data_IF_817192323079
#
_entry.id   IF_817192323079
#
_cell.length_a   1.000
_cell.length_b   1.000
_cell.length_c   1.000
_cell.angle_alpha   90.00
_cell.angle_beta   90.00
_cell.angle_gamma   90.00
#
_symmetry.space_group_name_H-M   'P 1'
#
loop_
_entity.id
_entity.type
_entity.pdbx_description
1 polymer ?
#
# COMPACT_ATOMS: atom_id res chain seq x y z
N UNK A 1 2.16 -16.90 -7.93
CA UNK A 1 1.51 -18.04 -7.59
C UNK A 1 1.33 -17.51 -5.78
N UNK A 2 2.03 -16.83 -5.01
CA UNK A 2 1.98 -16.18 -3.91
C UNK A 2 0.80 -15.20 -3.59
N UNK A 3 1.17 -14.09 -4.97
CA UNK A 3 0.37 -13.12 -5.11
C UNK A 3 -0.98 -13.60 -5.13
N UNK A 4 -1.37 -14.56 -6.10
CA UNK A 4 -3.04 -15.13 -6.14
C UNK A 4 -3.12 -15.56 -5.02
N UNK A 5 -2.65 -16.30 -4.47
CA UNK A 5 -2.77 -17.52 -3.67
C UNK A 5 -3.04 -16.40 -1.67
N UNK A 6 -2.49 -14.90 -1.70
CA UNK A 6 -2.61 -14.44 -0.66
C UNK A 6 -4.25 -13.57 -1.28
N UNK A 7 -4.33 -13.11 -2.58
CA UNK A 7 -5.34 -12.25 -3.14
C UNK A 7 -6.42 -13.88 -3.15
N UNK A 8 -6.79 -15.09 -2.82
CA UNK A 8 -7.50 -15.77 -3.14
C UNK A 8 -7.92 -16.21 -1.68
N UNK A 9 -7.10 -16.13 -0.57
CA UNK A 9 -7.57 -16.48 0.99
C UNK A 9 -7.94 -14.71 1.09
N UNK A 10 -7.73 -13.91 0.79
CA UNK A 10 -8.09 -12.36 1.15
C UNK A 10 -9.53 -12.37 0.54
N UNK A 11 -9.50 -12.42 -0.59
CA UNK A 11 -10.55 -12.39 -1.36
C UNK A 11 -11.75 -13.23 -0.46
N UNK A 12 -11.61 -14.60 -0.35
CA UNK A 12 -12.46 -15.62 0.68
C UNK A 12 -12.78 -14.85 2.03
N UNK A 13 -12.15 -14.39 2.74
CA UNK A 13 -12.20 -13.73 3.79
C UNK A 13 -13.00 -12.63 3.83
N UNK A 14 -12.84 -11.71 2.57
CA UNK A 14 -13.92 -10.36 2.29
C UNK A 14 -14.74 -10.94 1.59
N UNK A 15 -15.50 -12.24 1.37
CA UNK A 15 -16.51 -12.70 0.86
C UNK A 15 -17.69 -13.31 1.83
N UNK A 16 -17.16 -12.77 2.97
CA UNK A 16 -18.26 -13.10 4.20
C UNK A 16 -19.01 -11.67 3.82
N UNK A 17 -20.90 -12.13 3.04
CA UNK A 17 -21.89 -11.87 2.89
C UNK A 17 -22.15 -10.47 2.20
N UNK A 18 -22.77 -10.52 0.82
CA UNK A 18 -22.98 -9.87 0.27
C UNK A 18 -23.71 -8.51 0.59
N UNK A 19 -22.69 -7.50 0.90
CA UNK A 19 -23.27 -6.09 1.93
C UNK A 19 -22.39 -4.54 0.53
N UNK A 20 -23.25 -4.65 0.14
CA UNK A 20 -23.31 -2.84 -0.72
C UNK A 20 -22.48 -1.97 -0.02
N UNK A 21 -20.87 -2.36 -0.87
CA UNK A 21 -20.08 -1.55 -0.76
C UNK A 21 -19.91 -0.11 -1.17
N UNK A 22 -20.00 0.99 -0.47
CA UNK A 22 -19.11 2.37 -0.52
C UNK A 22 -18.71 2.41 -1.41
N UNK A 23 -18.77 3.45 -2.82
CA UNK A 23 -17.77 3.35 -3.57
C UNK A 23 -16.59 4.78 -2.94
N UNK A 24 -15.63 4.37 -2.89
CA UNK A 24 -14.67 5.40 -2.44
C UNK A 24 -13.86 6.04 -3.55
N UNK A 25 -14.02 7.22 -4.44
CA UNK A 25 -13.37 7.43 -5.71
C UNK A 25 -12.27 8.71 -4.61
N UNK A 26 -11.31 8.18 -4.56
CA UNK A 26 -10.52 9.38 -4.58
C UNK A 26 -9.95 10.33 -5.36
N UNK A 27 -9.52 11.20 -4.88
CA UNK A 27 -9.63 12.72 -5.77
C UNK A 27 -8.43 12.44 -6.73
N UNK A 28 -8.32 12.65 -8.37
CA UNK A 28 -7.56 12.70 -9.29
C UNK A 28 -6.72 13.68 -9.28
N UNK A 29 -6.65 14.81 -7.69
CA UNK A 29 -6.09 15.55 -7.79
C UNK A 29 -4.58 15.22 -6.80
N UNK A 30 -4.80 14.20 -5.78
CA UNK A 30 -3.98 13.99 -4.71
C UNK A 30 -3.25 12.94 -5.89
N UNK A 31 -3.36 11.83 -6.83
CA UNK A 31 -2.51 11.23 -7.89
C UNK A 31 -1.82 11.60 -8.74
N UNK A 32 -2.38 12.97 -8.91
CA UNK A 32 -1.38 13.66 -10.23
C UNK A 32 -0.42 14.30 -9.05
N UNK A 33 -0.35 15.20 -7.98
CA UNK A 33 0.35 15.39 -7.49
C UNK A 33 1.59 14.67 -7.34
N UNK A 34 1.32 13.86 -6.26
CA UNK A 34 1.80 12.22 -5.70
C UNK A 34 2.85 11.94 -7.07
N UNK A 35 1.77 11.91 -8.12
CA UNK A 35 2.78 11.08 -9.69
C UNK A 35 3.81 12.17 -10.03
N UNK A 36 3.18 13.68 -9.98
CA UNK A 36 4.27 14.76 -10.28
C UNK A 36 5.73 14.61 -9.65
N UNK A 37 5.56 14.40 -7.85
CA UNK A 37 6.49 14.10 -7.25
C UNK A 37 7.54 13.27 -7.66
N UNK A 38 6.97 11.96 -7.76
CA UNK A 38 7.47 10.89 -7.69
C UNK A 38 8.04 10.53 -9.47
N UNK A 39 7.24 11.49 -10.35
CA UNK A 39 7.83 11.44 -11.64
C UNK A 39 9.19 12.52 -11.65
N UNK A 40 8.79 13.36 -11.21
CA UNK A 40 10.66 13.95 -11.14
C UNK A 40 11.52 13.36 -10.78
N UNK A 41 11.53 12.71 -9.31
CA UNK A 41 12.21 12.13 -8.73
C UNK A 41 12.46 10.80 -9.95
N UNK A 42 12.02 10.40 -10.47
CA UNK A 42 12.49 9.19 -11.26
C UNK A 42 12.79 9.78 -12.74
N UNK A 43 12.76 10.64 -13.40
CA UNK A 43 13.00 11.64 -14.53
C UNK A 43 14.67 11.64 -13.78
N UNK A 44 14.66 12.51 -12.37
CA UNK A 44 16.35 13.08 -12.17
C UNK A 44 17.37 11.26 -12.25
N UNK A 45 16.61 10.56 -11.55
CA UNK A 45 17.44 9.36 -11.82
C UNK A 45 17.68 8.45 -12.89
N UNK A 46 17.02 8.89 -13.83
CA UNK A 46 17.01 8.47 -15.24
C UNK A 46 18.15 9.21 -16.09
N UNK A 47 18.10 10.45 -15.99
CA UNK A 47 19.24 11.47 -16.02
C UNK A 47 20.36 11.22 -15.65
N UNK A 48 20.43 10.88 -14.45
CA UNK A 48 21.91 10.31 -14.08
C UNK A 48 22.13 9.06 -14.27
N UNK A 49 21.20 8.42 -14.47
CA UNK A 49 21.74 6.67 -15.30
C UNK A 49 22.47 7.08 -16.33
N UNK A 50 21.71 8.06 -17.43
CA UNK A 50 21.81 8.44 -18.91
C UNK A 50 23.66 8.53 -18.46
N UNK A 51 23.40 10.00 -18.09
CA UNK A 51 24.59 11.25 -18.14
C UNK A 51 25.98 9.73 -17.74
N UNK A 52 25.27 8.57 -16.94
CA UNK A 52 26.73 7.55 -16.44
C UNK A 52 26.71 6.93 -17.31
N UNK A 53 26.04 6.72 -18.49
CA UNK A 53 25.81 5.56 -19.45
C UNK A 53 26.68 6.56 -20.71
N UNK A 54 26.55 7.49 -20.87
CA UNK A 54 26.81 8.61 -21.90
C UNK A 54 28.34 8.83 -21.93
N UNK A 55 28.65 8.99 -20.36
CA UNK A 55 30.11 9.19 -19.91
C UNK A 55 31.17 8.75 -19.68
N UNK A 56 32.50 8.59 -20.23
CA UNK A 56 33.69 7.68 -20.51
C UNK A 56 34.02 7.26 -19.41
N UNK A 57 33.39 7.43 -18.37
CA UNK A 57 34.20 6.99 -17.06
C UNK A 57 33.49 5.91 -16.70
N UNK A 58 34.22 4.50 -17.30
CA UNK A 58 34.21 3.13 -16.70
C UNK A 58 33.94 2.85 -15.34
N UNK A 59 34.65 3.76 -14.64
CA UNK A 59 35.00 3.54 -13.17
C UNK A 59 33.19 4.37 -12.21
N UNK A 60 32.18 5.06 -12.48
CA UNK A 60 31.46 5.44 -12.28
C UNK A 60 30.38 4.32 -12.44
N UNK A 61 30.49 3.98 -13.89
CA UNK A 61 29.65 3.04 -14.34
C UNK A 61 29.84 1.63 -13.40
N UNK A 62 30.18 1.06 -13.00
CA UNK A 62 31.01 -0.01 -12.25
C UNK A 62 30.82 0.22 -10.89
N UNK A 63 30.39 1.17 -10.35
CA UNK A 63 29.76 1.33 -8.73
C UNK A 63 28.65 1.77 -9.05
N UNK A 64 28.14 2.33 -10.03
CA UNK A 64 26.49 2.42 -10.47
C UNK A 64 25.79 0.73 -10.22
N UNK A 65 26.48 0.07 -11.30
CA UNK A 65 26.04 -1.80 -11.21
C UNK A 65 26.35 -2.37 -10.33
N UNK A 66 27.23 -2.05 -9.43
CA UNK A 66 27.84 -2.33 -8.32
C UNK A 66 26.46 -2.11 -7.05
N UNK A 67 26.07 -0.80 -6.96
CA UNK A 67 25.24 -0.29 -5.92
C UNK A 67 23.54 -0.71 -6.70
N UNK A 68 23.22 -1.04 -7.45
CA UNK A 68 22.32 -1.49 -8.29
C UNK A 68 22.39 -2.91 -7.81
N UNK A 69 23.41 -3.73 -7.67
CA UNK A 69 23.39 -4.88 -8.06
C UNK A 69 22.99 -5.83 -6.28
N UNK A 70 23.96 -5.02 -5.47
CA UNK A 70 23.95 -4.56 -3.92
C UNK A 70 21.63 -4.12 -3.50
N UNK A 71 21.43 -3.37 -4.04
CA UNK A 71 20.41 -2.58 -3.88
C UNK A 71 18.92 -3.90 -4.14
N UNK A 72 19.83 -4.35 -5.24
CA UNK A 72 18.67 -6.00 -5.96
C UNK A 72 19.04 -6.89 -4.75
N UNK A 73 19.96 -7.80 -3.88
CA UNK A 73 20.30 -8.26 -3.04
C UNK A 73 19.38 -7.99 -1.88
N UNK A 74 19.68 -7.03 -1.66
CA UNK A 74 18.79 -6.07 -0.24
C UNK A 74 17.68 -6.10 -0.39
N UNK A 75 17.15 -5.76 -1.69
CA UNK A 75 15.86 -5.64 -2.19
C UNK A 75 15.54 -6.95 -2.01
N UNK A 76 15.77 -8.04 -2.26
CA UNK A 76 15.16 -9.43 -2.65
C UNK A 76 15.46 -9.76 -1.22
N UNK A 77 15.93 -9.72 -0.38
CA UNK A 77 15.94 -10.33 0.82
C UNK A 77 14.56 -9.41 1.63
N UNK A 78 14.34 -8.39 1.51
CA UNK A 78 13.90 -7.14 2.53
C UNK A 78 12.60 -7.09 2.52
N UNK A 79 11.46 -7.98 1.21
CA UNK A 79 9.80 -7.96 1.57
C UNK A 79 9.74 -9.35 1.53
N UNK A 80 9.76 -10.27 0.94
CA UNK A 80 9.32 -11.44 1.28
C UNK A 80 9.83 -12.50 2.48
N UNK A 81 11.13 -12.04 2.74
CA UNK A 81 11.76 -12.96 3.75
C UNK A 81 11.46 -12.42 5.12
N UNK A 82 10.90 -10.93 4.81
CA UNK A 82 10.62 -9.96 6.32
C UNK A 82 8.93 -10.21 6.40
N UNK A 83 8.00 -10.34 5.90
CA UNK A 83 6.32 -10.88 6.00
C UNK A 83 6.51 -12.34 6.71
N UNK A 84 7.58 -13.03 5.72
CA UNK A 84 7.59 -14.90 6.47
C UNK A 84 8.55 -14.69 7.56
N UNK A 85 8.68 -13.84 8.35
CA UNK A 85 9.42 -13.62 9.15
C UNK A 85 8.52 -13.19 10.41
N UNK A 86 7.92 -12.17 10.19
CA UNK A 86 7.30 -11.57 10.90
C UNK A 86 5.60 -12.17 10.86
N UNK A 87 5.29 -12.87 10.05
CA UNK A 87 4.30 -13.80 10.23
C UNK A 87 4.70 -15.57 11.21
N UNK A 88 5.90 -15.65 10.78
CA UNK A 88 6.32 -17.31 11.78
C UNK A 88 6.24 -16.51 13.22
N UNK A 89 7.12 -15.39 13.21
CA UNK A 89 7.08 -14.62 14.44
C UNK A 89 5.43 -14.52 15.38
N UNK A 90 4.52 -13.96 14.27
CA UNK A 90 3.35 -13.47 15.38
C UNK A 90 2.56 -14.86 14.98
N UNK A 91 2.39 -15.91 14.58
CA UNK A 91 2.08 -17.30 14.45
C UNK A 91 2.25 -17.97 15.74
N UNK A 92 3.73 -17.89 16.11
CA UNK A 92 4.30 -18.49 17.17
C UNK A 92 3.82 -17.54 18.58
N UNK A 93 3.96 -16.05 18.51
CA UNK A 93 3.85 -15.30 19.59
C UNK A 93 2.77 -15.07 20.07
N UNK A 94 1.72 -14.40 18.96
CA UNK A 94 0.33 -14.18 18.95
C UNK A 94 -1.04 -15.28 19.82
N UNK A 95 -0.87 -16.19 20.10
CA UNK A 95 -1.50 -17.57 20.71
C UNK A 95 -1.01 -16.83 22.58
N UNK A 96 0.32 -17.43 22.47
CA UNK A 96 0.65 -17.27 24.22
C UNK A 96 0.54 -15.75 24.59
N UNK A 97 0.68 -14.49 23.69
CA UNK A 97 0.85 -12.94 24.09
C UNK A 97 -1.15 -12.89 24.36
N UNK A 98 -2.03 -13.10 23.65
CA UNK A 98 -3.80 -13.15 23.62
C UNK A 98 -4.31 -14.41 24.88
N UNK A 99 -3.43 -15.42 25.16
CA UNK A 99 -3.93 -15.69 26.40
C UNK A 99 -3.82 -15.17 27.54
N UNK A 100 -2.24 -14.30 27.75
CA UNK A 100 -2.09 -13.45 28.93
C UNK A 100 -2.18 -12.22 29.07
N UNK A 101 -3.03 -11.38 27.69
CA UNK A 101 -3.04 -10.25 27.83
C UNK A 101 -4.62 -9.93 27.04
N UNK A 102 -5.30 -10.68 26.95
CA UNK A 102 -6.37 -10.94 26.27
C UNK A 102 -7.16 -9.19 26.41
N UNK A 103 -7.42 -8.98 27.33
CA UNK A 103 -8.14 -7.82 27.73
C UNK A 103 -7.00 -6.21 26.80
N UNK A 104 -6.29 -7.07 27.21
CA UNK A 104 -4.97 -5.44 26.54
C UNK A 104 -5.10 -5.42 25.35
N UNK A 105 -5.09 -6.59 24.47
CA UNK A 105 -4.74 -6.59 22.84
C UNK A 105 -6.14 -6.20 22.58
N UNK A 106 -7.04 -6.52 23.16
CA UNK A 106 -8.78 -6.24 22.59
C UNK A 106 -8.56 -4.47 22.60
N UNK A 107 -8.19 -3.74 24.16
CA UNK A 107 -8.52 -2.64 24.15
C UNK A 107 -7.37 -1.88 23.05
N UNK A 108 -6.19 -2.53 22.68
CA UNK A 108 -4.74 -1.88 21.46
C UNK A 108 -5.96 -1.91 20.43
N UNK A 109 -6.70 -3.16 20.02
CA UNK A 109 -7.44 -3.12 19.12
C UNK A 109 -8.48 -2.32 18.69
N UNK A 110 -9.31 -2.07 19.26
CA UNK A 110 -10.80 -1.31 19.39
C UNK A 110 -9.74 0.31 19.56
N UNK A 111 -9.29 0.54 19.90
CA UNK A 111 -8.67 2.05 20.18
C UNK A 111 -7.83 2.26 18.71
N UNK A 112 -7.08 1.30 18.30
CA UNK A 112 -6.67 1.40 16.72
C UNK A 112 -7.77 1.66 15.71
N UNK A 113 -8.55 0.67 15.67
CA UNK A 113 -10.13 0.59 14.90
C UNK A 113 -11.07 2.00 15.32
N UNK A 114 -10.85 2.30 16.13
CA UNK A 114 -11.40 3.46 16.74
C UNK A 114 -10.51 4.70 15.78
N UNK A 115 -9.88 5.18 15.92
CA UNK A 115 -8.55 5.97 15.28
C UNK A 115 -8.56 5.84 13.65
N UNK A 116 -8.24 4.46 13.21
CA UNK A 116 -8.73 4.18 11.76
C UNK A 116 -9.71 4.94 11.35
N UNK A 117 -11.15 4.40 12.10
CA UNK A 117 -12.57 4.87 11.57
C UNK A 117 -12.51 6.33 12.28
N UNK A 118 -12.39 7.03 12.60
CA UNK A 118 -12.01 8.52 12.86
C UNK A 118 -11.07 9.14 11.79
N UNK A 119 -10.17 8.70 11.46
CA UNK A 119 -9.32 9.28 10.04
C UNK A 119 -9.87 8.92 8.85
N UNK A 120 -10.78 7.65 8.89
CA UNK A 120 -11.70 7.08 7.87
C UNK A 120 -12.90 8.19 7.20
N UNK A 121 -13.22 8.70 8.33
CA UNK A 121 -14.50 9.53 8.29
C UNK A 121 -14.60 10.63 8.15
N UNK A 122 -12.79 11.12 8.42
CA UNK A 122 -12.44 12.74 8.21
C UNK A 122 -12.11 12.53 6.96
N UNK A 123 -11.22 11.38 5.87
CA UNK A 123 -11.03 11.40 4.70
C UNK A 123 -11.97 11.52 4.06
N UNK A 124 -13.39 10.78 4.20
CA UNK A 124 -14.85 10.17 3.33
C UNK A 124 -15.44 11.62 3.78
N UNK A 125 -15.27 12.38 4.78
CA UNK A 125 -16.10 13.33 5.06
C UNK A 125 -15.09 15.13 3.85
N UNK A 126 -13.92 14.63 4.28
CA UNK A 126 -13.19 15.92 3.57
C UNK A 126 -12.71 15.90 2.05
N UNK A 127 -13.11 14.69 1.80
CA UNK A 127 -12.17 14.24 -0.10
C UNK A 127 -13.85 13.23 -0.29
N UNK A 128 -14.21 12.62 0.14
CA UNK A 128 -15.56 12.02 -0.38
C UNK A 128 -16.70 12.41 -0.68
N UNK A 129 -16.82 13.61 0.25
CA UNK A 129 -18.04 14.28 0.34
C UNK A 129 -18.22 15.60 -0.50
N UNK A 130 -17.30 15.74 -1.23
CA UNK A 130 -17.11 17.50 -2.14
C UNK A 130 -16.75 16.07 -3.28
N UNK A 131 -17.27 15.01 -3.49
CA UNK A 131 -17.33 14.67 -4.65
C UNK A 131 -18.88 14.78 -4.84
N UNK A 132 -19.10 15.39 -6.29
CA UNK A 132 -20.33 15.87 -6.12
C UNK A 132 -21.45 14.20 -6.78
N UNK A 133 -22.25 13.99 -5.89
CA UNK A 133 -23.09 12.53 -6.46
C UNK A 133 -24.14 13.51 -7.31
N UNK A 134 -23.33 12.55 -8.85
CA UNK A 134 -24.13 12.93 -9.82
C UNK A 134 -25.70 12.74 -9.56
N UNK A 135 -26.54 13.44 -10.23
CA UNK A 135 -28.51 13.41 -9.96
C UNK A 135 -28.63 12.64 -11.14
N UNK A 136 -28.65 11.24 -10.97
CA UNK A 136 -29.42 10.24 -11.75
C UNK A 136 -30.48 10.38 -11.53
N UNK A 137 -31.15 11.58 -11.69
CA UNK A 137 -32.62 11.51 -12.67
C UNK A 137 -32.93 10.78 -13.48
N UNK A 138 -33.41 9.36 -13.30
CA UNK A 138 -33.67 8.19 -14.31
C UNK A 138 -35.02 8.50 -15.36
N UNK A 139 -35.00 9.21 -16.50
CA UNK A 139 -36.10 9.60 -16.86
C UNK A 139 -36.94 8.28 -17.41
N UNK A 140 -37.76 8.15 -17.00
CA UNK A 140 -38.52 7.26 -17.49
C UNK A 140 -39.36 7.92 -18.89
N UNK A 141 -38.85 6.99 -19.61
CA UNK A 141 -39.50 6.72 -21.50
C UNK A 141 -41.11 6.43 -21.14
N UNK A 142 -42.05 7.20 -21.42
CA UNK A 142 -43.59 7.02 -22.26
C UNK A 142 -43.07 5.81 -23.22
#
# INVERSE_FOLDING_TARGET
MVVQFVWSNFSSMLSGSPSKVPRVELPDELFVNIAVAIGAQVNKFLSFLQDVSCERNLKHFVVAIAGLWAAAVIGSWCNFLTVIYIGFVCAHTLPVLYEKYEDQVDDFLYSILGLLRDQYQKLNQGVLSKIPKGNMKAKKSD
#
